data_IF_013481153119
#
_entry.id   IF_013481153119
#
_cell.length_a   1.000
_cell.length_b   1.000
_cell.length_c   1.000
_cell.angle_alpha   90.00
_cell.angle_beta   90.00
_cell.angle_gamma   90.00
#
_symmetry.space_group_name_H-M   'P 1'
#
loop_
_entity.id
_entity.type
_entity.pdbx_description
1 polymer ?
#
# COMPACT_ATOMS: atom_id res chain seq x y z
N UNK A 1 -21.53 2.38 -16.34
CA UNK A 1 -20.88 1.58 -15.34
C UNK A 1 -20.36 2.72 -14.41
N UNK A 2 -21.16 3.62 -13.52
CA UNK A 2 -20.31 5.01 -13.09
C UNK A 2 -19.01 4.42 -12.26
N UNK A 3 -17.54 4.72 -13.33
CA UNK A 3 -16.89 4.68 -12.05
C UNK A 3 -16.92 5.35 -11.33
N UNK A 4 -16.96 5.79 -10.24
CA UNK A 4 -17.06 6.81 -9.27
C UNK A 4 -15.84 7.11 -8.73
N UNK A 5 -14.89 7.83 -9.38
CA UNK A 5 -13.71 8.23 -8.97
C UNK A 5 -13.93 8.92 -7.61
N UNK A 6 -13.30 8.07 -6.46
CA UNK A 6 -13.90 7.99 -5.39
C UNK A 6 -12.81 9.38 -4.93
N UNK A 7 -12.98 10.51 -4.04
CA UNK A 7 -12.07 11.41 -3.91
C UNK A 7 -10.99 10.54 -2.95
N UNK A 8 -9.46 10.49 -2.83
CA UNK A 8 -8.63 10.56 -1.98
C UNK A 8 -8.96 11.08 -0.55
N UNK A 9 -9.45 9.88 0.11
CA UNK A 9 -9.95 10.32 1.79
C UNK A 9 -8.14 9.78 2.07
N UNK A 10 -7.95 10.76 2.85
CA UNK A 10 -6.42 10.52 3.77
C UNK A 10 -7.04 9.98 4.88
N UNK A 11 -6.67 9.16 5.60
CA UNK A 11 -7.71 8.53 7.04
C UNK A 11 -7.02 9.52 7.92
N UNK A 12 -7.77 9.51 8.95
CA UNK A 12 -7.62 10.49 10.06
C UNK A 12 -6.39 9.04 11.42
N UNK A 13 -5.60 9.59 12.17
CA UNK A 13 -5.26 8.73 13.03
C UNK A 13 -6.04 8.06 13.97
N UNK A 14 -7.37 8.38 13.95
CA UNK A 14 -8.43 7.51 14.79
C UNK A 14 -9.25 6.55 14.30
N UNK A 15 -8.91 7.08 12.72
CA UNK A 15 -9.55 5.87 11.51
C UNK A 15 -8.52 4.65 11.10
N UNK A 16 -7.20 5.01 11.77
CA UNK A 16 -6.44 4.33 11.11
C UNK A 16 -5.97 2.78 11.64
N UNK A 17 -6.32 2.80 12.85
CA UNK A 17 -6.21 1.57 13.74
C UNK A 17 -7.92 0.74 13.24
N UNK A 18 -9.15 1.41 12.65
CA UNK A 18 -9.76 0.65 12.50
C UNK A 18 -10.09 -0.06 10.87
N UNK A 19 -9.33 1.00 10.26
CA UNK A 19 -9.32 1.24 8.73
C UNK A 19 -7.95 -0.70 8.97
N UNK A 20 -7.30 -0.57 10.03
CA UNK A 20 -6.18 -1.82 9.42
C UNK A 20 -6.34 -2.58 10.01
N UNK A 21 -7.71 -2.36 10.65
CA UNK A 21 -8.11 -4.52 11.46
C UNK A 21 -9.04 -4.52 10.33
N UNK A 22 -10.26 -3.86 9.34
CA UNK A 22 -11.17 -4.01 8.85
C UNK A 22 -9.83 -4.71 7.63
N UNK A 23 -8.96 -4.14 7.09
CA UNK A 23 -8.03 -4.46 5.83
C UNK A 23 -7.15 -5.64 6.14
N UNK A 24 -6.60 -6.11 7.70
CA UNK A 24 -6.14 -6.99 7.89
C UNK A 24 -7.42 -8.80 7.86
N UNK A 25 -8.46 -8.50 8.43
CA UNK A 25 -9.66 -8.95 8.64
C UNK A 25 -10.03 -9.40 6.77
N UNK A 26 -9.76 -8.76 5.97
CA UNK A 26 -10.47 -8.86 4.57
C UNK A 26 -8.87 -9.69 3.90
N UNK A 27 -7.87 -9.05 4.27
CA UNK A 27 -7.01 -9.95 3.67
C UNK A 27 -6.65 -11.25 4.38
N UNK A 28 -6.97 -11.89 5.15
CA UNK A 28 -7.12 -12.86 5.97
C UNK A 28 -7.92 -13.44 5.25
N UNK A 29 -9.30 -13.24 4.91
CA UNK A 29 -10.32 -13.74 3.96
C UNK A 29 -9.97 -14.26 2.85
N UNK A 30 -9.25 -13.26 2.48
CA UNK A 30 -8.86 -13.59 0.85
C UNK A 30 -7.48 -14.73 0.73
N UNK A 31 -6.94 -14.42 1.79
CA UNK A 31 -5.61 -15.50 1.66
C UNK A 31 -6.56 -16.91 2.09
N UNK A 32 -7.28 -16.91 2.81
CA UNK A 32 -8.07 -18.55 3.29
C UNK A 32 -8.48 -18.65 1.79
N UNK A 33 -9.41 -17.97 1.15
CA UNK A 33 -10.07 -18.39 -0.38
C UNK A 33 -8.98 -18.57 -1.24
N UNK A 34 -8.23 -18.26 -1.86
CA UNK A 34 -6.84 -18.35 -2.52
C UNK A 34 -6.45 -19.43 -2.40
N UNK A 35 -6.16 -19.73 -0.95
CA UNK A 35 -5.57 -21.31 -0.83
C UNK A 35 -6.30 -22.12 -1.08
N UNK A 36 -7.65 -22.15 -0.85
CA UNK A 36 -8.44 -23.03 -1.07
C UNK A 36 -8.89 -23.49 -2.37
N UNK A 37 -8.88 -22.50 -3.19
CA UNK A 37 -9.51 -21.98 -4.79
C UNK A 37 -8.13 -22.87 -5.90
N UNK A 38 -6.50 -22.09 -5.25
CA UNK A 38 -5.74 -22.18 -6.10
C UNK A 38 -4.73 -23.89 -5.85
N UNK A 39 -5.00 -24.12 -4.25
CA UNK A 39 -3.93 -25.35 -3.28
C UNK A 39 -2.34 -24.58 -2.87
N UNK A 40 -2.66 -23.32 -3.23
CA UNK A 40 -1.03 -23.00 -2.66
C UNK A 40 -0.98 -22.36 -1.30
N UNK A 41 0.32 -22.39 -0.79
CA UNK A 41 -0.06 -21.96 0.37
C UNK A 41 0.38 -20.17 0.97
N UNK A 42 -0.43 -20.14 2.34
CA UNK A 42 -1.13 -18.67 2.45
C UNK A 42 0.31 -17.92 2.47
N UNK A 43 1.70 -18.46 2.49
CA UNK A 43 2.67 -17.41 2.36
C UNK A 43 2.84 -17.14 1.06
N UNK A 44 2.71 -18.20 -0.10
CA UNK A 44 2.81 -17.75 -1.48
C UNK A 44 1.68 -16.70 -1.68
N UNK A 45 0.56 -16.53 -1.42
CA UNK A 45 -0.22 -15.82 -1.72
C UNK A 45 -0.24 -14.55 -1.47
N UNK A 46 0.50 -14.71 0.16
CA UNK A 46 1.30 -12.66 0.53
C UNK A 46 2.41 -12.41 -0.32
N UNK A 47 3.48 -13.86 -0.93
CA UNK A 47 4.40 -13.19 -1.72
C UNK A 47 3.90 -12.91 -3.26
N UNK A 48 3.09 -13.03 -3.59
CA UNK A 48 2.42 -12.81 -4.77
C UNK A 48 1.74 -11.17 -4.83
N UNK A 49 1.02 -11.46 -3.65
CA UNK A 49 0.21 -9.85 -3.47
C UNK A 49 1.32 -8.99 -3.45
N UNK A 50 2.50 -8.82 -2.62
CA UNK A 50 3.53 -7.51 -2.06
C UNK A 50 4.04 -7.65 -3.35
N UNK A 51 4.43 -8.27 -4.62
CA UNK A 51 4.91 -8.24 -5.80
C UNK A 51 3.74 -7.29 -6.95
N UNK A 52 2.82 -8.08 -6.38
CA UNK A 52 1.62 -7.40 -7.45
C UNK A 52 0.96 -5.87 -6.78
N UNK A 53 1.10 -5.66 -5.67
CA UNK A 53 0.88 -4.62 -4.66
C UNK A 53 2.21 -3.39 -5.44
N UNK A 54 2.95 -3.88 -5.18
CA UNK A 54 4.62 -2.65 -5.68
C UNK A 54 4.81 -2.67 -7.41
N UNK A 55 3.81 -3.56 -7.97
CA UNK A 55 3.57 -3.30 -9.33
C UNK A 55 2.63 -2.42 -9.71
N UNK A 56 1.35 -2.17 -9.22
CA UNK A 56 0.43 -1.26 -8.82
C UNK A 56 0.56 -0.27 -8.65
N UNK A 57 1.58 0.00 -7.10
CA UNK A 57 2.21 1.17 -7.02
C UNK A 57 3.16 1.85 -7.54
N UNK A 58 3.90 1.11 -8.32
CA UNK A 58 4.71 1.28 -9.31
C UNK A 58 4.20 2.39 -10.68
N UNK A 59 2.94 1.52 -10.87
CA UNK A 59 2.41 2.51 -12.02
C UNK A 59 1.86 3.52 -11.99
N UNK A 60 1.49 4.10 -10.58
CA UNK A 60 1.31 5.60 -10.21
C UNK A 60 2.47 6.48 -9.82
N UNK A 61 3.26 6.03 -9.03
CA UNK A 61 4.64 6.42 -9.12
C UNK A 61 5.88 5.42 -8.66
N UNK A 62 6.65 4.54 -9.69
CA UNK A 62 7.45 3.81 -9.32
C UNK A 62 8.92 4.40 -8.39
N UNK A 63 9.12 5.48 -8.49
CA UNK A 63 10.35 5.86 -7.07
C UNK A 63 9.21 6.12 -6.05
N UNK A 64 8.33 6.76 -5.91
CA UNK A 64 7.75 6.71 -4.22
C UNK A 64 7.37 5.05 -4.13
N UNK A 65 6.97 4.20 -4.74
CA UNK A 65 6.84 2.94 -4.48
C UNK A 65 8.01 1.93 -4.25
N UNK A 66 9.31 2.12 -4.84
CA UNK A 66 10.20 1.85 -4.18
C UNK A 66 10.69 2.26 -2.87
N UNK A 67 10.70 3.54 -2.77
CA UNK A 67 10.81 4.21 -1.46
C UNK A 67 10.44 3.99 -0.12
N UNK A 68 8.77 3.49 -0.68
CA UNK A 68 8.03 2.75 0.41
C UNK A 68 8.60 1.60 0.61
N UNK A 69 8.36 0.56 -0.11
CA UNK A 69 9.41 -0.60 0.04
C UNK A 69 10.16 -0.52 0.95
N UNK A 70 11.31 -0.21 0.74
CA UNK A 70 12.45 0.30 1.37
C UNK A 70 12.31 0.49 2.80
N UNK A 71 11.74 1.77 3.28
CA UNK A 71 10.98 1.99 4.20
C UNK A 71 10.83 1.67 5.06
N UNK A 72 9.78 0.21 4.38
CA UNK A 72 9.37 -0.74 5.14
C UNK A 72 10.05 -1.99 5.61
N UNK A 73 10.98 -2.19 4.81
CA UNK A 73 11.97 -3.55 5.03
C UNK A 73 12.99 -3.03 6.12
N UNK A 74 13.48 -1.81 6.26
CA UNK A 74 14.06 -0.57 7.82
C UNK A 74 13.25 -0.81 8.82
N UNK A 75 12.00 -0.37 8.60
CA UNK A 75 10.90 -0.74 9.78
C UNK A 75 11.18 -1.80 10.47
N UNK A 76 10.79 -2.85 9.95
CA UNK A 76 11.34 -4.25 10.31
C UNK A 76 12.41 -4.68 10.56
N UNK A 77 13.41 -4.47 10.29
CA UNK A 77 14.91 -4.83 10.34
C UNK A 77 15.01 -4.27 11.98
N UNK A 78 15.21 -5.85 12.35
CA UNK A 78 15.83 -5.35 14.08
C UNK A 78 17.06 -5.56 14.27
N UNK A 79 17.80 -5.21 13.55
CA UNK A 79 19.13 -5.34 13.85
C UNK A 79 19.79 -3.93 13.38
N UNK A 80 18.65 -2.86 12.81
CA UNK A 80 18.72 -1.51 12.85
C UNK A 80 18.50 -0.69 14.49
N UNK A 81 19.09 0.37 14.50
CA UNK A 81 19.01 1.15 15.40
C UNK A 81 17.70 1.72 15.88
N UNK A 82 16.95 2.02 16.77
CA UNK A 82 15.56 3.01 16.73
C UNK A 82 15.67 3.93 16.32
N UNK A 83 16.42 4.57 16.11
CA UNK A 83 16.69 6.01 15.21
C UNK A 83 16.23 5.96 13.93
N UNK A 84 17.11 4.81 13.45
CA UNK A 84 17.09 4.37 11.85
C UNK A 84 15.61 3.80 11.40
N UNK A 85 15.09 3.32 12.52
CA UNK A 85 13.64 2.48 11.86
C UNK A 85 12.50 3.95 12.49
N UNK A 86 12.78 4.73 13.16
CA UNK A 86 11.70 6.59 13.40
C UNK A 86 12.06 6.90 12.24
N UNK A 87 13.51 7.27 11.40
CA UNK A 87 13.69 7.62 9.65
C UNK A 87 12.84 7.01 8.61
N UNK A 88 13.22 5.76 9.17
CA UNK A 88 12.50 4.90 7.98
C UNK A 88 10.65 5.07 7.88
N UNK A 89 9.69 5.25 9.05
CA UNK A 89 8.77 5.56 9.25
C UNK A 89 8.10 7.21 8.06
N UNK A 90 10.18 7.97 8.54
CA UNK A 90 9.27 9.31 8.46
C UNK A 90 9.74 8.74 6.89
N UNK A 91 10.55 8.41 5.86
CA UNK A 91 10.68 8.23 4.74
C UNK A 91 9.03 7.33 3.90
N UNK A 92 8.66 6.58 4.89
CA UNK A 92 7.80 6.11 4.37
C UNK A 92 6.42 6.82 3.76
N UNK A 93 6.19 7.99 4.89
CA UNK A 93 5.30 9.05 5.32
C UNK A 93 5.42 9.88 3.77
N UNK A 94 6.56 10.46 3.45
CA UNK A 94 7.05 11.24 2.74
C UNK A 94 6.73 10.57 1.37
N UNK A 95 6.64 9.34 1.21
CA UNK A 95 6.61 8.41 -0.13
C UNK A 95 5.27 8.28 -0.44
N UNK A 96 4.62 7.50 0.96
CA UNK A 96 2.85 7.55 0.61
C UNK A 96 2.31 9.23 0.65
N UNK A 97 2.51 10.08 0.94
CA UNK A 97 2.58 11.65 0.33
C UNK A 97 2.88 11.83 -1.21
N UNK A 98 3.71 11.58 -1.69
CA UNK A 98 4.34 11.68 -3.02
C UNK A 98 3.37 10.58 -3.80
N UNK A 99 3.04 9.47 -3.61
CA UNK A 99 1.87 8.10 -4.29
C UNK A 99 0.73 8.83 -4.20
N UNK A 100 0.20 9.31 -3.29
CA UNK A 100 -1.18 10.47 -3.38
C UNK A 100 -0.87 11.60 -4.36
N UNK A 101 0.09 11.95 -4.24
CA UNK A 101 0.04 13.86 -5.04
C UNK A 101 -0.39 13.14 -6.69
N UNK A 102 0.71 12.08 -7.00
CA UNK A 102 0.61 11.74 -8.34
C UNK A 102 -0.42 11.11 -8.92
N UNK A 103 -1.26 10.20 -7.92
CA UNK A 103 -2.57 9.82 -8.10
C UNK A 103 -3.85 10.69 -8.45
N UNK A 104 -3.65 12.22 -7.55
CA UNK A 104 -4.38 13.45 -7.36
C UNK A 104 -3.88 13.70 -8.85
N UNK A 105 -2.72 13.78 -9.74
CA UNK A 105 -2.60 14.33 -11.11
C UNK A 105 -3.10 13.47 -11.80
N UNK A 106 -2.92 12.12 -11.91
CA UNK A 106 -3.62 10.89 -13.00
C UNK A 106 -5.23 11.10 -13.00
N UNK A 107 -5.69 11.26 -11.93
CA UNK A 107 -7.43 11.29 -11.82
C UNK A 107 -8.13 12.51 -12.15
N UNK A 108 -6.91 13.93 -12.02
CA UNK A 108 -7.33 15.25 -12.36
C UNK A 108 -7.12 15.08 -13.87
N UNK A 109 -6.19 14.16 -14.65
CA UNK A 109 -6.16 14.48 -16.27
C UNK A 109 -6.84 13.33 -16.91
N UNK A 110 -7.62 12.47 -16.07
CA UNK A 110 -8.75 11.45 -16.79
C UNK A 110 -9.81 12.50 -16.48
N UNK A 111 -10.39 13.58 -15.93
CA UNK A 111 -11.59 13.92 -15.65
C UNK A 111 -10.99 15.62 -16.79
N UNK A 112 -10.00 15.56 -17.17
CA UNK A 112 -9.85 16.99 -18.27
C UNK A 112 -10.09 16.57 -19.83
N UNK A 113 -9.89 15.30 -19.96
CA UNK A 113 -10.68 14.98 -21.03
C UNK A 113 -12.03 14.19 -21.78
N UNK A 114 -12.67 14.25 -20.36
CA UNK A 114 -14.10 14.14 -20.93
C UNK A 114 -15.27 14.87 -21.89
#
# INVERSE_FOLDING_TARGET
>A
MSNPIKPVVRVTPEQEQAIRDAVHRHLVHATNRACAETGISGMVFVLVGVSTFLEELSEVNATAAVDYFRALADMYDDTLSKDVRSEADARRSTAVAAIFANLDLYMAGAQGNA
#
